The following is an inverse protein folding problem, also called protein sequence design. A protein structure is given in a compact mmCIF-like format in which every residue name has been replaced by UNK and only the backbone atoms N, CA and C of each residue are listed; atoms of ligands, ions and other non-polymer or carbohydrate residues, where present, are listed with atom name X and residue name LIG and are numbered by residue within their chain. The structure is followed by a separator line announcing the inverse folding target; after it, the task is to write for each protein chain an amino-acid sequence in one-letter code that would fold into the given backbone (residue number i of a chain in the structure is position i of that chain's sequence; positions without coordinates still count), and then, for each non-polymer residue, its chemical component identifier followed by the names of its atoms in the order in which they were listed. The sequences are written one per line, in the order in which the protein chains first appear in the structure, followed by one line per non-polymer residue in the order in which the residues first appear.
data_IF_141964216721
#
_entry.id   IF_141964216721
#
_cell.length_a   1.000
_cell.length_b   1.000
_cell.length_c   1.000
_cell.angle_alpha   90.00
_cell.angle_beta   90.00
_cell.angle_gamma   90.00
#
_symmetry.space_group_name_H-M   'P 1'
#
loop_
_entity.id
_entity.type
_entity.pdbx_description
1 polymer ?
#
# COMPACT_ATOMS: atom_id res chain seq x y z
N UNK A 1 -4.69 2.71 9.44
CA UNK A 1 -3.72 1.45 9.43
C UNK A 1 -3.35 1.76 10.63
N UNK A 2 -3.41 1.05 11.71
CA UNK A 2 -2.76 0.91 12.88
C UNK A 2 -1.52 -0.12 13.14
N UNK A 3 -0.82 -0.23 14.19
CA UNK A 3 0.01 -1.12 14.47
C UNK A 3 -0.66 -2.08 14.93
N UNK A 4 -1.68 -2.28 15.41
CA UNK A 4 -2.57 -3.56 16.04
C UNK A 4 -3.31 -3.84 15.08
N UNK A 5 -3.02 -3.42 13.82
CA UNK A 5 -4.01 -4.02 12.63
C UNK A 5 -3.23 -4.81 11.97
N UNK A 6 -1.19 -5.16 12.46
CA UNK A 6 -0.99 -5.36 11.13
C UNK A 6 -0.44 -6.77 11.53
N UNK A 7 -0.75 -7.51 10.41
CA UNK A 7 -0.43 -8.80 11.21
C UNK A 7 1.36 -8.95 10.15
N UNK A 8 2.29 -8.94 10.76
CA UNK A 8 3.33 -8.46 10.56
C UNK A 8 4.11 -9.85 10.03
N UNK A 9 3.59 -11.42 10.99
CA UNK A 9 4.50 -12.43 9.88
C UNK A 9 4.05 -13.27 8.85
N UNK A 10 2.71 -12.44 8.55
CA UNK A 10 2.13 -12.68 7.25
C UNK A 10 1.92 -11.86 6.16
N UNK A 11 2.81 -10.83 6.37
CA UNK A 11 3.02 -9.61 5.97
C UNK A 11 1.75 -8.90 5.35
N UNK A 12 0.50 -9.07 5.94
CA UNK A 12 -0.41 -8.14 5.66
C UNK A 12 -1.33 -6.86 6.49
N UNK A 13 -2.22 -6.69 5.97
CA UNK A 13 -2.96 -6.00 6.93
C UNK A 13 -4.31 -5.17 6.43
N UNK A 14 -6.14 -5.43 7.10
CA UNK A 14 -6.88 -4.96 6.47
C UNK A 14 -6.91 -3.42 6.04
N UNK A 15 -7.40 -3.13 4.99
CA UNK A 15 -7.60 -1.83 4.43
C UNK A 15 -8.96 -1.36 4.44
N UNK A 16 -9.28 -0.20 4.45
CA UNK A 16 -10.57 0.25 3.88
C UNK A 16 -10.68 -0.35 2.44
N UNK A 17 -11.89 -0.79 2.06
CA UNK A 17 -12.01 -1.23 0.30
C UNK A 17 -11.87 -0.10 -0.16
N UNK A 18 -11.73 0.08 -1.70
CA UNK A 18 -12.21 1.27 -2.74
C UNK A 18 -13.28 1.49 -3.04
N UNK A 19 -13.92 2.46 -2.59
CA UNK A 19 -15.02 3.03 -2.72
C UNK A 19 -16.35 2.24 -1.24
N UNK A 20 -15.73 1.66 -0.21
CA UNK A 20 -16.61 1.06 0.76
C UNK A 20 -17.81 2.48 1.45
N UNK A 21 -18.91 2.24 0.89
CA UNK A 21 -19.55 2.89 1.85
C UNK A 21 -19.80 2.25 3.27
N UNK A 22 -19.78 3.21 4.29
CA UNK A 22 -20.11 2.88 5.73
C UNK A 22 -21.67 2.08 5.85
N UNK A 23 -21.40 0.99 6.18
CA UNK A 23 -22.50 -0.39 7.06
C UNK A 23 -23.02 0.63 7.95
N UNK A 24 -24.41 0.91 8.42
CA UNK A 24 -24.55 1.21 9.31
C UNK A 24 -25.60 -0.33 9.95
N UNK A 25 -25.37 -0.59 11.11
CA UNK A 25 -25.78 -1.62 12.20
C UNK A 25 -25.76 -0.84 13.16
N UNK A 26 -27.68 -0.99 13.75
CA UNK A 26 -27.88 -1.10 15.11
C UNK A 26 -27.61 0.40 15.79
N UNK A 27 -27.74 1.38 15.44
CA UNK A 27 -27.50 2.78 15.94
C UNK A 27 -26.32 3.26 16.54
N UNK A 28 -25.59 2.55 17.15
CA UNK A 28 -23.98 3.05 17.06
C UNK A 28 -23.36 3.11 16.03
N UNK A 29 -22.77 4.13 15.77
CA UNK A 29 -21.48 4.37 14.74
C UNK A 29 -20.46 3.33 14.51
N UNK A 30 -20.57 2.18 14.90
CA UNK A 30 -18.76 1.04 14.05
C UNK A 30 -19.12 1.71 12.49
N UNK A 31 -18.75 2.70 11.56
CA UNK A 31 -18.50 2.36 10.49
C UNK A 31 -17.62 1.21 9.91
N UNK A 32 -18.67 0.06 9.78
CA UNK A 32 -18.54 -0.96 9.09
C UNK A 32 -17.83 -1.20 7.74
N UNK A 33 -16.89 -0.81 7.06
CA UNK A 33 -16.27 -0.83 6.16
C UNK A 33 -16.33 -2.22 5.97
N UNK A 34 -16.49 -2.35 4.46
CA UNK A 34 -15.67 -3.54 3.68
C UNK A 34 -14.22 -3.12 3.69
N UNK A 35 -13.80 -4.48 4.11
CA UNK A 35 -11.95 -4.26 4.52
C UNK A 35 -11.41 -5.23 3.03
N UNK A 36 -10.26 -4.62 2.41
CA UNK A 36 -9.62 -5.40 1.73
C UNK A 36 -8.17 -5.91 2.63
N UNK A 37 -7.45 -6.95 2.16
CA UNK A 37 -6.30 -7.05 2.55
C UNK A 37 -4.78 -6.96 1.54
N UNK A 38 -4.18 -5.86 2.00
CA UNK A 38 -3.36 -5.86 1.37
C UNK A 38 -1.74 -6.56 2.06
N UNK A 39 -1.20 -6.12 1.50
CA UNK A 39 0.35 -7.39 1.22
C UNK A 39 1.73 -7.01 0.84
N UNK A 40 2.66 -6.78 1.70
CA UNK A 40 3.90 -6.30 1.32
C UNK A 40 5.17 -7.52 1.47
N UNK A 41 5.88 -6.94 0.98
CA UNK A 41 7.39 -8.14 0.81
C UNK A 41 8.29 -8.33 1.83
N UNK A 42 9.36 -8.79 1.95
CA UNK A 42 10.04 -8.93 3.08
C UNK A 42 11.12 -7.84 3.13
N UNK A 43 11.34 -6.83 2.13
CA UNK A 43 11.91 -5.68 2.33
C UNK A 43 11.01 -4.41 3.11
N UNK A 44 10.11 -4.22 3.32
CA UNK A 44 8.72 -3.37 3.63
C UNK A 44 8.80 -4.12 5.16
N UNK A 45 8.56 -5.68 5.40
CA UNK A 45 9.02 -6.58 6.64
C UNK A 45 10.66 -5.69 7.29
N UNK A 46 11.27 -5.97 6.24
CA UNK A 46 12.39 -5.24 6.93
C UNK A 46 12.71 -4.11 7.77
N UNK A 47 11.79 -3.11 7.45
CA UNK A 47 11.74 -1.78 7.04
C UNK A 47 10.79 -1.64 8.54
N UNK A 48 9.53 -2.32 8.68
CA UNK A 48 8.96 -1.98 9.17
C UNK A 48 9.08 -1.50 11.14
N UNK A 49 10.23 -2.53 11.83
CA UNK A 49 10.74 -2.36 12.70
C UNK A 49 11.12 -1.11 13.48
N UNK A 50 11.69 -0.80 12.23
CA UNK A 50 13.28 0.43 12.14
C UNK A 50 11.88 1.70 12.36
N UNK A 51 10.87 1.81 11.53
CA UNK A 51 9.77 2.54 11.36
C UNK A 51 8.86 2.86 12.70
N UNK A 52 8.40 1.61 13.05
CA UNK A 52 7.61 1.62 14.67
C UNK A 52 8.47 2.52 15.99
N UNK A 53 9.85 1.46 15.97
CA UNK A 53 10.84 2.11 16.95
C UNK A 53 10.29 1.47 18.40
N UNK A 54 9.71 -0.29 18.21
CA UNK A 54 9.36 -0.62 19.60
C UNK A 54 7.87 -0.01 19.90
N UNK A 55 7.46 0.68 19.32
CA UNK A 55 5.44 0.87 19.26
C UNK A 55 4.96 -0.42 18.84
N UNK A 56 4.08 -0.78 19.57
CA UNK A 56 3.24 -1.58 19.24
C UNK A 56 1.40 -1.59 19.05
N UNK A 57 1.08 -0.45 19.21
CA UNK A 57 -0.33 0.19 18.98
C UNK A 57 0.00 2.04 18.45
N UNK A 58 -1.08 2.32 17.90
CA UNK A 58 -1.83 3.69 17.23
C UNK A 58 -1.19 3.65 15.78
N UNK A 59 -0.66 4.72 15.54
CA UNK A 59 -1.01 4.68 13.90
C UNK A 59 0.53 4.44 13.48
N UNK A 60 0.37 3.74 12.57
CA UNK A 60 1.62 3.29 11.73
C UNK A 60 2.79 4.09 11.32
N UNK A 61 2.76 5.31 10.67
CA UNK A 61 2.60 6.34 10.48
C UNK A 61 2.69 7.60 11.34
N UNK A 62 3.62 8.02 11.79
CA UNK A 62 3.33 9.86 12.98
C UNK A 62 4.12 10.76 12.52
N UNK A 63 3.60 11.61 12.86
CA UNK A 63 4.17 12.91 12.32
C UNK A 63 5.60 13.35 13.59
N UNK A 64 6.98 13.97 13.21
CA UNK A 64 8.16 14.42 14.18
C UNK A 64 7.99 15.05 15.41
N UNK A 65 6.45 15.99 15.77
CA UNK A 65 6.13 16.32 16.54
C UNK A 65 4.58 16.11 16.79
N UNK A 66 4.24 16.62 18.29
CA UNK A 66 3.45 16.64 18.88
C UNK A 66 2.34 17.65 18.40
N UNK A 67 1.16 17.33 18.10
CA UNK A 67 0.12 18.15 17.88
C UNK A 67 0.71 19.74 18.51
N UNK A 68 0.17 20.76 17.36
CA UNK A 68 0.39 22.00 18.05
C UNK A 68 -1.02 22.62 19.39
N UNK A 69 -0.39 23.55 20.12
CA UNK A 69 -1.77 24.12 21.25
C UNK A 69 -2.96 24.24 20.82
N UNK A 70 -4.10 23.96 21.29
CA UNK A 70 -5.14 23.95 20.38
C UNK A 70 -5.67 23.41 19.74
N UNK A 71 -4.85 22.26 18.73
CA UNK A 71 -5.04 21.65 17.87
C UNK A 71 -5.88 20.40 18.03
N UNK A 72 -6.98 20.36 17.72
CA UNK A 72 -7.76 18.92 18.25
C UNK A 72 -7.70 18.40 17.40
N UNK A 73 -7.19 16.86 17.70
CA UNK A 73 -6.83 15.53 17.06
C UNK A 73 -7.57 14.36 17.61
N UNK A 74 -7.84 13.74 16.50
CA UNK A 74 -9.02 12.30 17.34
C UNK A 74 -7.77 11.11 18.08
N UNK A 75 -8.28 11.11 18.99
CA UNK A 75 -7.75 9.87 20.35
C UNK A 75 -6.70 8.78 19.12
N UNK A 76 -7.58 8.72 18.21
CA UNK A 76 -7.13 7.64 17.31
C UNK A 76 -5.79 7.78 16.35
N UNK A 77 -6.15 8.89 16.12
CA UNK A 77 -5.31 9.76 15.16
C UNK A 77 -3.33 10.19 16.17
N UNK A 78 -3.51 10.09 17.44
CA UNK A 78 -2.57 10.47 17.97
C UNK A 78 -1.86 8.84 18.70
N UNK A 79 -0.68 8.84 18.49
CA UNK A 79 0.54 7.37 19.16
C UNK A 79 0.28 7.82 20.64
N UNK A 80 -0.49 7.00 21.64
CA UNK A 80 -0.73 7.22 23.01
C UNK A 80 0.44 6.78 23.69
N UNK A 81 1.80 6.02 23.46
CA UNK A 81 2.97 5.77 23.25
C UNK A 81 3.67 7.17 23.69
N UNK A 82 4.00 8.21 22.54
CA UNK A 82 4.42 9.22 22.09
C UNK A 82 4.10 10.47 21.79
N UNK A 83 2.38 10.52 21.44
CA UNK A 83 1.51 11.92 21.84
C UNK A 83 1.91 12.44 20.19
N UNK A 84 2.59 11.60 19.46
CA UNK A 84 2.77 12.13 17.89
C UNK A 84 1.72 11.59 17.05
N UNK A 85 1.41 12.61 16.33
CA UNK A 85 -0.25 12.49 15.43
C UNK A 85 -0.08 11.66 14.26
N UNK A 86 -0.90 10.70 13.58
CA UNK A 86 -1.20 10.28 12.58
C UNK A 86 -0.23 11.14 11.09
N UNK A 87 0.33 10.77 10.38
CA UNK A 87 1.07 11.30 9.63
C UNK A 87 -0.46 11.33 8.68
N UNK A 88 -0.54 13.25 8.32
CA UNK A 88 -2.10 12.95 7.01
C UNK A 88 -1.51 12.70 5.80
N UNK A 89 -2.37 12.55 4.71
CA UNK A 89 -2.13 12.18 3.57
C UNK A 89 -1.25 12.81 2.72
N UNK A 90 -1.83 14.46 2.86
CA UNK A 90 -0.93 15.45 2.45
C UNK A 90 0.25 15.84 2.87
N UNK A 91 0.90 15.80 4.21
CA UNK A 91 2.28 15.11 4.38
C UNK A 91 2.73 14.32 4.22
N UNK A 92 2.29 13.07 4.00
CA UNK A 92 3.20 12.07 3.27
C UNK A 92 3.05 12.01 2.33
N UNK A 93 2.63 12.69 1.11
CA UNK A 93 2.71 12.86 -0.19
C UNK A 93 4.18 14.14 -0.32
N UNK A 94 3.70 15.05 0.73
CA UNK A 94 5.38 16.32 0.73
C UNK A 94 6.26 15.24 1.31
N UNK A 95 6.47 14.73 2.16
CA UNK A 95 7.39 13.51 1.96
C UNK A 95 8.13 12.34 1.22
N UNK A 96 7.47 12.07 0.56
CA UNK A 96 7.51 10.97 -0.54
C UNK A 96 8.25 12.19 -1.88
N UNK A 97 7.51 13.19 -1.84
CA UNK A 97 8.07 14.23 -2.85
C UNK A 97 9.20 14.62 -2.51
N UNK A 98 9.30 15.37 -1.63
CA UNK A 98 10.68 15.82 -0.92
C UNK A 98 12.02 14.76 -0.92
N UNK A 99 11.67 13.35 -0.42
CA UNK A 99 12.60 12.11 -0.44
C UNK A 99 12.92 11.47 -2.16
N UNK A 100 12.51 11.84 -3.70
CA UNK A 100 12.18 11.59 -4.59
C UNK A 100 12.29 12.52 -5.37
N UNK A 101 12.32 13.65 -5.06
CA UNK A 101 13.11 14.71 -6.40
C UNK A 101 14.23 14.66 -6.38
N UNK A 102 14.67 14.31 -7.59
CA UNK A 102 16.06 14.32 -7.82
C UNK A 102 16.73 15.64 -8.03
N UNK A 103 16.22 16.96 -7.97
CA UNK A 103 16.67 17.84 -7.95
C UNK A 103 16.10 18.33 -6.63
N UNK A 104 16.08 17.97 -5.58
CA UNK A 104 14.51 18.68 -4.47
C UNK A 104 13.85 19.54 -4.68
N UNK A 105 13.46 21.14 -3.87
CA UNK A 105 12.84 20.67 -2.86
C UNK A 105 11.15 20.43 -3.45
N UNK A 106 11.24 19.24 -4.31
CA UNK A 106 9.46 19.11 -4.66
C UNK A 106 9.44 19.06 -6.22
N UNK A 107 8.54 18.39 -6.70
CA UNK A 107 8.20 17.13 -7.98
C UNK A 107 9.08 16.17 -8.13
N UNK A 108 9.20 15.56 -6.89
CA UNK A 108 9.37 13.99 -7.11
C UNK A 108 7.94 13.51 -6.99
N UNK A 109 7.47 12.13 -7.04
CA UNK A 109 6.89 11.21 -7.50
C UNK A 109 6.16 11.27 -6.04
N UNK A 110 4.62 11.42 -6.67
CA UNK A 110 3.28 11.64 -5.89
C UNK A 110 3.06 9.86 -5.27
N UNK A 111 2.27 10.08 -4.90
CA UNK A 111 1.59 8.55 -4.27
C UNK A 111 0.88 8.14 -5.07
N UNK A 112 0.17 8.40 -6.02
CA UNK A 112 -0.26 7.79 -7.25
C UNK A 112 0.63 6.73 -8.51
N UNK A 113 1.48 8.16 -8.67
CA UNK A 113 2.71 7.65 -9.60
C UNK A 113 3.25 6.54 -8.77
N UNK A 114 3.86 6.57 -7.57
CA UNK A 114 4.61 5.89 -6.83
C UNK A 114 3.55 3.83 -6.44
N UNK A 115 2.37 4.08 -7.15
CA UNK A 115 1.00 3.03 -6.99
C UNK A 115 1.17 2.36 -8.30
N UNK A 116 1.56 3.29 -9.61
CA UNK A 116 1.53 3.24 -10.67
C UNK A 116 2.61 2.41 -11.16
N UNK A 117 3.75 2.97 -10.65
CA UNK A 117 5.03 2.20 -11.06
C UNK A 117 5.13 0.53 -10.91
N UNK A 118 4.56 0.29 -9.65
CA UNK A 118 4.08 -0.85 -8.81
C UNK A 118 3.62 -1.63 -9.98
N UNK A 119 2.61 -1.20 -10.63
CA UNK A 119 1.30 -2.11 -11.26
C UNK A 119 2.40 -1.98 -12.58
N UNK A 120 2.61 -1.23 -13.29
CA UNK A 120 4.21 -1.26 -14.37
C UNK A 120 5.17 -2.11 -14.60
N UNK A 121 5.22 -2.32 -13.47
CA UNK A 121 6.61 -3.49 -13.08
C UNK A 121 5.79 -4.83 -12.83
N UNK A 122 4.96 -4.89 -12.41
CA UNK A 122 4.11 -6.77 -12.28
C UNK A 122 3.37 -6.79 -13.56
N UNK A 123 3.40 -5.91 -14.28
CA UNK A 123 2.57 -5.98 -15.94
C UNK A 123 4.15 -6.75 -16.91
N UNK A 124 5.01 -5.61 -16.80
CA UNK A 124 6.26 -6.06 -17.33
C UNK A 124 6.49 -7.54 -17.21
N UNK A 125 6.74 -7.79 -15.44
CA UNK A 125 7.33 -9.05 -15.05
C UNK A 125 5.83 -10.12 -15.19
N UNK A 126 4.70 -10.14 -16.23
CA UNK A 126 4.08 -11.01 -16.71
C UNK A 126 2.51 -11.36 -16.17
N UNK A 127 2.61 -10.32 -14.72
CA UNK A 127 1.69 -10.44 -13.95
C UNK A 127 0.00 -10.42 -14.87
N UNK A 128 -1.01 -11.57 -15.16
CA UNK A 128 -2.02 -11.19 -15.49
C UNK A 128 -3.07 -10.08 -15.15
N UNK A 129 -3.94 -9.84 -16.03
CA UNK A 129 -4.63 -8.74 -15.75
C UNK A 129 -5.23 -8.88 -14.06
N UNK A 130 -5.98 -9.80 -14.43
CA UNK A 130 -6.70 -10.24 -12.90
C UNK A 130 -5.50 -10.24 -12.01
N UNK A 131 -4.48 -10.95 -12.10
CA UNK A 131 -3.67 -10.53 -10.52
C UNK A 131 -3.36 -8.94 -10.58
N UNK A 132 -3.23 -8.23 -11.19
CA UNK A 132 -3.16 -6.65 -11.20
C UNK A 132 -4.05 -6.34 -10.43
N UNK A 133 -5.57 -6.48 -11.02
CA UNK A 133 -7.08 -6.16 -10.62
C UNK A 133 -6.35 -6.28 -9.18
N UNK A 134 -6.51 -7.53 -8.89
CA UNK A 134 -6.65 -7.99 -7.27
C UNK A 134 -5.97 -7.25 -6.62
N UNK A 135 -4.34 -7.04 -6.81
CA UNK A 135 -3.24 -6.17 -6.12
C UNK A 135 -3.52 -4.79 -6.03
N UNK A 136 -4.01 -4.38 -7.18
CA UNK A 136 -4.39 -2.85 -7.10
C UNK A 136 -6.15 -2.23 -6.74
N UNK A 137 -6.69 -3.44 -6.42
CA UNK A 137 -8.06 -3.34 -6.15
C UNK A 137 -8.78 -2.48 -7.12
N UNK A 138 -8.85 -2.44 -8.22
CA UNK A 138 -9.23 -1.87 -9.38
C UNK A 138 -10.83 -3.14 -9.68
N UNK A 139 -11.53 -2.15 -9.64
CA UNK A 139 -12.97 -3.58 -10.06
C UNK A 139 -13.24 -3.63 -11.88
N UNK A 140 -12.83 -2.37 -12.37
CA UNK A 140 -12.83 -2.47 -13.63
C UNK A 140 -11.72 -2.72 -14.77
N UNK A 141 -11.79 -3.38 -15.33
CA UNK A 141 -10.62 -4.12 -16.20
C UNK A 141 -9.88 -2.64 -17.35
N UNK A 142 -10.22 -2.06 -17.73
CA UNK A 142 -10.67 -0.98 -18.56
C UNK A 142 -9.16 -0.16 -17.58
N UNK A 143 -9.22 -0.01 -16.27
CA UNK A 143 -8.88 0.58 -15.68
C UNK A 143 -7.36 0.34 -15.30
N UNK A 144 -7.17 -0.97 -15.38
CA UNK A 144 -5.51 -1.60 -15.40
C UNK A 144 -4.75 -2.12 -16.73
N UNK A 145 -5.88 -2.14 -17.38
CA UNK A 145 -5.30 -2.36 -19.01
C UNK A 145 -3.87 -2.01 -19.42
N UNK A 146 -4.10 -0.56 -19.18
CA UNK A 146 -2.84 -0.02 -19.49
C UNK A 146 -0.63 -0.66 -18.69
N UNK A 147 -1.36 -0.92 -17.67
CA UNK A 147 -0.56 -1.92 -17.31
C UNK A 147 0.10 -3.25 -17.52
N UNK A 148 -1.10 -3.91 -18.47
CA UNK A 148 -0.63 -5.15 -19.10
C UNK A 148 0.24 -5.19 -20.03
N UNK A 149 1.47 -5.25 -19.65
CA UNK A 149 2.43 -4.80 -21.04
C UNK A 149 3.84 -5.59 -20.69
N UNK A 150 3.27 -7.31 -20.98
CA UNK A 150 4.42 -8.19 -20.57
C UNK A 150 5.70 -8.30 -21.68
N UNK A 151 6.86 -8.42 -20.87
CA UNK A 151 8.40 -7.84 -21.35
C UNK A 151 8.10 -9.53 -22.41
N UNK A 152 9.36 -9.04 -23.42
CA UNK A 152 9.77 -9.66 -24.32
C UNK A 152 10.33 -11.54 -23.67
N UNK A 153 10.68 -11.24 -22.66
CA UNK A 153 11.12 -12.00 -21.64
C UNK A 153 10.05 -13.07 -20.68
N UNK A 154 9.18 -12.19 -20.11
CA UNK A 154 7.79 -12.43 -19.36
C UNK A 154 7.06 -13.66 -21.05
N UNK A 155 7.08 -13.26 -22.43
CA UNK A 155 6.81 -13.55 -23.21
C UNK A 155 7.88 -15.41 -23.65
N UNK A 156 8.59 -14.49 -23.92
CA UNK A 156 9.59 -15.91 -24.11
C UNK A 156 9.35 -17.11 -23.23
N UNK A 157 8.88 -16.80 -21.68
CA UNK A 157 8.62 -17.67 -20.95
C UNK A 157 7.48 -18.05 -20.77
N UNK A 158 5.95 -17.40 -21.25
CA UNK A 158 5.31 -18.25 -21.96
C UNK A 158 5.33 -19.16 -23.17
N UNK A 159 6.12 -18.39 -24.03
CA UNK A 159 6.09 -19.67 -24.92
C UNK A 159 7.44 -20.73 -25.13
N UNK A 160 7.91 -20.83 -23.69
CA UNK A 160 8.95 -21.96 -23.68
C UNK A 160 7.72 -22.96 -23.02
N UNK A 161 6.33 -22.86 -22.46
CA UNK A 161 5.37 -23.94 -22.24
C UNK A 161 5.17 -24.51 -23.00
N UNK A 162 5.21 -24.10 -24.38
CA UNK A 162 4.66 -25.11 -25.41
C UNK A 162 5.94 -25.67 -26.08
N UNK A 163 7.44 -25.38 -25.41
CA UNK A 163 7.91 -26.59 -25.63
C UNK A 163 7.63 -27.87 -25.77
N UNK A 164 7.72 -28.89 -26.66
CA UNK A 164 7.46 -30.41 -25.83
C UNK A 164 8.74 -30.52 -24.72
N UNK A 165 7.63 -31.07 -23.91
CA UNK A 165 8.33 -31.55 -22.63
C UNK A 165 9.51 -32.35 -22.76
N UNK A 166 10.87 -32.11 -22.77
CA UNK A 166 11.89 -33.05 -22.69
C UNK A 166 11.33 -34.25 -22.44
N UNK A 167 10.76 -35.09 -22.24
CA UNK A 167 10.43 -36.21 -21.86
C UNK A 167 11.05 -37.67 -23.01
N UNK A 168 12.56 -37.20 -22.94
CA UNK A 168 13.39 -37.96 -23.79
C UNK A 168 14.41 -38.27 -22.35
N UNK A 169 14.46 -39.71 -21.84
CA UNK A 169 15.19 -40.78 -21.24
C UNK A 169 16.48 -39.89 -20.75
#
# INVERSE_FOLDING_TARGET
MNIEELDLAGRRAPVKAKGAAARRRGGRVREDFVLETVYWDAGTARLLPRLLKGRTRGPVFVTHRKPGPGKVVSPRDVCPDTGFARLSYGQARALLDGHTAVHGPGTGWDLHEYRHSSLTHLGEAGASLLMLMAKSRHKKPENVRRYFKPSPEAIAGVTSLLAPGNSRR
#
